data_IF_827146359756
#
_entry.id   IF_827146359756
#
_cell.length_a   1.000
_cell.length_b   1.000
_cell.length_c   1.000
_cell.angle_alpha   90.00
_cell.angle_beta   90.00
_cell.angle_gamma   90.00
#
_symmetry.space_group_name_H-M   'P 1'
#
loop_
_entity.id
_entity.type
_entity.pdbx_description
1 polymer ?
#
# COMPACT_ATOMS: atom_id res chain seq x y z
N UNK A 1 15.45 15.69 -0.05
CA UNK A 1 14.83 15.34 1.80
C UNK A 1 14.23 13.81 1.28
N UNK A 2 14.93 13.00 1.11
CA UNK A 2 13.94 11.97 0.73
C UNK A 2 13.21 11.53 2.02
N UNK A 3 12.25 11.00 1.83
CA UNK A 3 11.10 10.46 2.64
C UNK A 3 10.33 9.46 2.05
N UNK A 4 10.37 8.44 3.17
CA UNK A 4 9.50 6.90 2.76
C UNK A 4 8.41 7.71 3.44
N UNK A 5 7.71 6.85 2.73
CA UNK A 5 6.09 6.62 2.63
C UNK A 5 5.55 5.14 3.35
N UNK A 6 4.79 4.98 4.06
CA UNK A 6 4.49 3.64 4.19
C UNK A 6 2.94 3.80 4.23
N UNK A 7 2.52 2.93 3.33
CA UNK A 7 1.14 2.77 3.19
C UNK A 7 0.59 1.34 3.70
N UNK A 8 -0.38 1.51 4.90
CA UNK A 8 -0.91 0.10 5.30
C UNK A 8 -2.08 0.06 4.57
N UNK A 9 -2.29 -0.94 3.93
CA UNK A 9 -3.36 -1.36 2.99
C UNK A 9 -3.62 -2.87 3.60
N UNK A 10 -3.01 -3.88 4.37
CA UNK A 10 -3.29 -4.89 4.72
C UNK A 10 -4.64 -4.91 6.06
N UNK A 11 -5.36 -3.92 6.18
CA UNK A 11 -6.62 -4.57 7.40
C UNK A 11 -7.77 -4.94 6.94
N UNK A 12 -7.97 -6.22 7.56
CA UNK A 12 -9.58 -6.65 7.29
C UNK A 12 -10.34 -6.22 7.73
N UNK A 13 -11.38 -5.80 6.81
CA UNK A 13 -12.75 -5.31 7.26
C UNK A 13 -13.54 -5.69 7.01
N UNK A 14 -14.01 -6.05 8.49
CA UNK A 14 -15.52 -6.60 8.59
C UNK A 14 -17.20 -6.11 8.05
N UNK A 15 -17.27 -4.91 8.13
CA UNK A 15 -18.11 -4.07 8.17
C UNK A 15 -18.48 -3.90 6.59
N UNK A 16 -17.70 -4.06 6.05
CA UNK A 16 -17.78 -3.99 4.48
C UNK A 16 -18.73 -5.47 3.53
N UNK A 17 -18.61 -6.26 4.66
CA UNK A 17 -18.82 -7.31 3.98
C UNK A 17 -20.55 -7.45 3.57
N UNK A 18 -20.69 -8.18 1.90
CA UNK A 18 -19.84 -8.73 1.31
C UNK A 18 -19.01 -8.02 0.10
N UNK A 19 -18.36 -6.68 -0.15
CA UNK A 19 -17.93 -6.33 -0.64
C UNK A 19 -15.88 -6.90 -0.51
N UNK A 20 -15.71 -6.74 0.80
CA UNK A 20 -14.49 -6.77 0.99
C UNK A 20 -14.89 -8.35 1.79
N UNK A 21 -13.69 -9.04 0.99
CA UNK A 21 -13.37 -10.69 1.23
C UNK A 21 -12.00 -11.02 1.88
N UNK A 22 -11.69 -12.21 2.02
CA UNK A 22 -10.38 -12.13 2.47
C UNK A 22 -9.54 -12.10 1.15
N UNK A 23 -9.71 -12.18 0.01
CA UNK A 23 -9.12 -12.24 -1.92
C UNK A 23 -9.17 -10.85 -1.87
N UNK A 24 -10.27 -9.96 -1.47
CA UNK A 24 -9.91 -8.18 -1.61
C UNK A 24 -10.02 -7.38 -0.83
N UNK A 25 -8.72 -7.09 -0.46
CA UNK A 25 -9.09 -5.96 0.60
C UNK A 25 -9.69 -4.44 0.35
N UNK A 26 -9.87 -3.66 1.45
CA UNK A 26 -10.58 -2.69 1.43
C UNK A 26 -10.01 -1.49 0.06
N UNK A 27 -8.50 -1.81 0.32
CA UNK A 27 -7.59 -0.85 -0.38
C UNK A 27 -7.50 -1.16 -2.02
N UNK A 28 -8.02 -2.05 -2.18
CA UNK A 28 -7.98 -2.35 -3.85
C UNK A 28 -9.82 -2.46 -4.16
N UNK A 29 -10.74 -2.07 -3.35
CA UNK A 29 -12.05 -1.78 -3.69
C UNK A 29 -11.99 -0.94 -5.14
N UNK A 30 -12.70 -1.46 -5.88
CA UNK A 30 -13.18 -0.10 -6.88
C UNK A 30 -14.11 1.27 -6.69
N UNK A 31 -13.80 1.96 -6.53
CA UNK A 31 -14.31 3.06 -6.39
C UNK A 31 -14.06 4.48 -7.51
N UNK A 32 -15.52 4.47 -8.32
CA UNK A 32 -15.68 5.20 -9.60
C UNK A 32 -14.58 4.47 -10.69
N UNK A 33 -14.55 3.30 -10.77
CA UNK A 33 -13.89 2.39 -11.87
C UNK A 33 -12.39 2.27 -11.07
N UNK A 34 -11.72 2.52 -10.23
CA UNK A 34 -10.88 2.75 -9.99
C UNK A 34 -9.91 2.46 -8.59
N UNK A 35 -9.38 1.39 -8.31
CA UNK A 35 -9.19 1.11 -6.99
C UNK A 35 -8.65 2.15 -5.93
N UNK A 36 -8.97 1.61 -4.89
CA UNK A 36 -8.99 3.10 -3.79
C UNK A 36 -7.53 3.37 -3.47
N UNK A 37 -6.61 2.66 -3.93
CA UNK A 37 -5.20 2.97 -3.60
C UNK A 37 -4.67 3.92 -4.63
N UNK A 38 -5.72 4.01 -6.14
CA UNK A 38 -4.74 5.01 -6.88
C UNK A 38 -5.08 6.24 -6.46
N UNK A 39 -5.92 6.59 -6.04
CA UNK A 39 -6.37 7.80 -4.73
C UNK A 39 -4.91 8.53 -4.23
N UNK A 40 -4.70 7.41 -3.48
CA UNK A 40 -3.97 7.60 -2.90
C UNK A 40 -2.19 7.97 -3.15
N UNK A 41 -1.62 6.66 -4.27
CA UNK A 41 -0.76 7.38 -5.13
C UNK A 41 -0.68 8.49 -6.11
N UNK A 42 -1.91 8.79 -6.39
CA UNK A 42 -1.90 10.29 -7.57
C UNK A 42 -1.66 11.17 -6.25
N UNK A 43 -1.93 11.51 -4.89
CA UNK A 43 -1.81 12.32 -4.01
C UNK A 43 -0.29 12.49 -3.61
N UNK A 44 0.15 11.06 -3.54
CA UNK A 44 1.35 10.86 -3.03
C UNK A 44 2.42 11.63 -4.42
N UNK A 45 2.13 11.05 -5.88
CA UNK A 45 3.12 11.94 -6.95
C UNK A 45 2.89 12.90 -6.94
N UNK A 46 1.80 13.76 -6.27
CA UNK A 46 1.70 15.04 -6.52
C UNK A 46 2.35 16.04 -5.40
N UNK A 47 2.13 14.93 -4.60
CA UNK A 47 3.58 15.73 -3.15
C UNK A 47 4.70 15.34 -3.34
N UNK A 48 5.40 14.61 -4.80
CA UNK A 48 6.64 14.83 -5.10
C UNK A 48 7.57 13.73 -4.16
N UNK A 49 6.85 12.50 -3.63
CA UNK A 49 7.53 11.52 -2.67
C UNK A 49 7.46 10.29 -3.85
N UNK A 50 8.48 10.35 -3.46
CA UNK A 50 9.11 9.18 -5.24
C UNK A 50 9.23 7.52 -4.05
N UNK A 51 9.32 7.63 -2.62
CA UNK A 51 9.57 6.23 -2.28
C UNK A 51 8.60 5.50 -1.42
N UNK A 52 7.72 4.93 -2.16
CA UNK A 52 6.22 4.40 -1.14
C UNK A 52 6.72 2.89 -0.81
N UNK A 53 5.95 2.84 0.46
CA UNK A 53 6.27 0.71 0.74
C UNK A 53 4.56 0.86 0.80
N UNK A 54 4.01 -0.12 0.24
CA UNK A 54 2.62 -0.55 0.40
C UNK A 54 2.84 -1.64 1.19
N UNK A 55 2.11 -1.82 2.12
CA UNK A 55 2.14 -2.89 3.16
C UNK A 55 0.77 -3.69 3.08
N UNK A 56 0.61 -4.46 2.73
CA UNK A 56 -0.87 -6.06 2.41
C UNK A 56 -0.72 -7.01 2.67
N UNK A 57 -1.57 -7.95 3.11
CA UNK A 57 -1.22 -8.75 3.62
C UNK A 57 -1.95 -10.28 2.67
N UNK A 58 -2.11 -9.31 1.25
CA UNK A 58 -2.37 -9.72 0.32
C UNK A 58 -1.64 -9.21 -1.28
N UNK A 59 -1.49 -9.72 -1.91
CA UNK A 59 -0.34 -9.14 -2.89
C UNK A 59 -1.22 -8.35 -3.88
N UNK A 60 -1.04 -6.84 -4.32
CA UNK A 60 -1.81 -6.40 -5.36
C UNK A 60 -0.88 -7.13 -6.25
N UNK A 61 -2.23 -6.95 -7.76
CA UNK A 61 -2.13 -7.37 -9.17
C UNK A 61 -1.39 -6.04 -9.44
N UNK A 62 -0.45 -5.86 -8.95
CA UNK A 62 0.21 -4.86 -9.63
C UNK A 62 0.06 -3.11 -10.03
N UNK A 63 -0.12 -2.63 -9.52
CA UNK A 63 -0.31 -0.67 -9.09
C UNK A 63 0.95 0.25 -9.68
N UNK A 64 0.99 -0.57 -11.21
CA UNK A 64 2.61 0.46 -12.10
C UNK A 64 2.00 1.75 -11.68
N UNK A 65 2.78 2.60 -11.32
CA UNK A 65 2.52 4.10 -11.50
C UNK A 65 3.90 4.18 -11.90
N UNK A 66 4.53 5.22 -12.87
CA UNK A 66 5.55 5.17 -13.87
C UNK A 66 6.94 5.85 -13.11
N UNK A 67 6.07 6.92 -12.17
CA UNK A 67 7.24 7.87 -11.43
C UNK A 67 7.48 7.14 -10.24
N UNK A 68 7.01 6.46 -9.76
CA UNK A 68 6.66 6.26 -7.90
C UNK A 68 7.55 4.73 -7.45
N UNK A 69 8.52 4.37 -7.31
CA UNK A 69 9.03 3.13 -6.77
C UNK A 69 7.94 2.67 -5.81
N UNK A 70 7.21 1.50 -6.06
CA UNK A 70 6.32 0.66 -5.04
C UNK A 70 6.93 -0.28 -4.79
N UNK A 71 7.36 -0.24 -3.40
CA UNK A 71 7.73 -2.04 -2.73
C UNK A 71 6.35 -2.54 -2.28
N UNK A 72 6.01 -3.24 -2.66
CA UNK A 72 4.79 -4.64 -1.85
C UNK A 72 5.31 -5.45 -0.69
N UNK A 73 5.39 -4.87 0.20
CA UNK A 73 5.42 -6.03 1.60
C UNK A 73 4.79 -6.83 2.16
N UNK A 74 4.78 -8.00 2.27
CA UNK A 74 4.32 -8.82 3.28
C UNK A 74 4.07 -7.99 4.65
N UNK A 75 3.16 -9.12 5.45
CA UNK A 75 3.43 -8.55 7.03
C UNK A 75 4.59 -8.54 7.46
N UNK A 76 5.30 -10.09 7.21
CA UNK A 76 6.35 -11.11 7.50
C UNK A 76 7.50 -9.98 6.95
N UNK A 77 7.50 -9.14 5.50
CA UNK A 77 8.72 -8.70 4.81
C UNK A 77 8.84 -7.60 5.50
N UNK A 78 7.88 -6.61 6.30
CA UNK A 78 8.54 -5.98 7.14
C UNK A 78 9.11 -6.42 8.35
N UNK A 79 9.13 -7.55 9.15
CA UNK A 79 9.79 -8.19 10.18
C UNK A 79 11.26 -8.60 9.67
N UNK A 80 11.17 -9.17 8.61
CA UNK A 80 12.36 -9.86 8.24
C UNK A 80 13.49 -8.38 7.53
N UNK A 81 12.51 -7.42 6.60
CA UNK A 81 13.64 -6.23 5.98
C UNK A 81 14.06 -5.68 7.25
N UNK A 82 15.67 -5.33 6.36
CA UNK A 82 16.16 -3.84 7.00
C UNK A 82 15.85 -2.86 6.68
N UNK A 83 14.65 -2.24 7.08
CA UNK A 83 14.08 -0.72 6.62
C UNK A 83 14.96 0.24 7.65
N UNK A 84 14.82 1.47 7.17
CA UNK A 84 15.87 2.23 7.78
C UNK A 84 15.13 3.12 9.16
N UNK A 85 13.37 2.68 8.92
CA UNK A 85 12.55 3.27 10.41
C UNK A 85 12.88 2.40 11.69
N UNK A 86 13.38 1.12 11.32
CA UNK A 86 13.08 -0.11 12.11
C UNK A 86 14.63 0.25 12.62
N UNK A 87 15.70 0.66 12.45
CA UNK A 87 16.48 0.68 13.70
C UNK A 87 16.13 1.34 14.47
N UNK A 88 16.95 1.50 15.64
CA UNK A 88 16.77 1.68 17.58
C UNK A 88 16.00 1.32 18.27
N UNK A 89 15.62 0.45 19.29
CA UNK A 89 15.09 0.54 20.31
C UNK A 89 16.30 -0.55 20.92
#
# INVERSE_FOLDING_TARGET
MDFEVVVLAGGTSRKLNPLVSQEIPKALLPVANRPVLSYVLELLEASNLKDLIVVSSFSPPILLSENLTVRCLGFFDILLSPLPWKAEV
#
